data_IF_039622055480
#
_entry.id   IF_039622055480
#
_cell.length_a   1.000
_cell.length_b   1.000
_cell.length_c   1.000
_cell.angle_alpha   90.00
_cell.angle_beta   90.00
_cell.angle_gamma   90.00
#
_symmetry.space_group_name_H-M   'P 1'
#
loop_
_entity.id
_entity.type
_entity.pdbx_description
1 polymer ?
#
# COMPACT_ATOMS: atom_id res chain seq x y z
N UNK A 1 -35.82 -2.14 -50.95
CA UNK A 1 -34.52 -3.50 -50.74
C UNK A 1 -33.27 -2.62 -50.00
N UNK A 2 -33.90 -2.81 -48.60
CA UNK A 2 -33.24 -2.23 -47.73
C UNK A 2 -32.19 -3.12 -47.48
N UNK A 3 -30.63 -2.77 -46.93
CA UNK A 3 -29.58 -3.57 -46.11
C UNK A 3 -29.45 -3.38 -45.04
N UNK A 4 -29.87 -3.92 -43.65
CA UNK A 4 -29.80 -3.78 -42.45
C UNK A 4 -28.51 -4.28 -42.36
N UNK A 5 -28.08 -2.96 -41.91
CA UNK A 5 -26.54 -3.22 -41.18
C UNK A 5 -26.68 -3.11 -39.79
N UNK A 6 -25.79 -4.88 -39.98
CA UNK A 6 -25.21 -5.53 -38.38
C UNK A 6 -24.47 -4.70 -37.34
N UNK A 7 -24.77 -4.13 -36.71
CA UNK A 7 -23.58 -3.40 -36.05
C UNK A 7 -24.09 -3.78 -34.52
N UNK A 8 -24.07 -5.06 -34.50
CA UNK A 8 -24.51 -5.28 -33.03
C UNK A 8 -23.49 -6.74 -32.28
N UNK A 9 -22.39 -6.47 -32.96
CA UNK A 9 -21.22 -7.94 -32.25
C UNK A 9 -20.07 -7.46 -32.13
N UNK A 10 -19.97 -5.71 -32.36
CA UNK A 10 -18.53 -5.18 -31.90
C UNK A 10 -18.12 -4.98 -30.31
N UNK A 11 -19.54 -4.22 -29.99
CA UNK A 11 -19.87 -3.69 -28.67
C UNK A 11 -19.34 -4.72 -27.39
N UNK A 12 -19.46 -6.00 -27.20
CA UNK A 12 -19.65 -7.22 -26.55
C UNK A 12 -18.43 -7.57 -25.84
N UNK A 13 -17.10 -7.43 -27.31
CA UNK A 13 -15.87 -8.07 -26.86
C UNK A 13 -15.07 -6.77 -26.46
N UNK A 14 -15.63 -5.74 -25.77
CA UNK A 14 -14.46 -4.23 -25.64
C UNK A 14 -14.47 -4.39 -24.05
N UNK A 15 -16.23 -5.02 -23.31
CA UNK A 15 -16.52 -5.18 -21.91
C UNK A 15 -15.64 -6.00 -21.40
N UNK A 16 -14.82 -7.34 -21.76
CA UNK A 16 -14.27 -8.36 -21.13
C UNK A 16 -13.09 -8.17 -20.62
N UNK A 17 -12.59 -7.06 -21.83
CA UNK A 17 -10.98 -6.53 -21.19
C UNK A 17 -10.66 -5.98 -20.23
N UNK A 18 -11.83 -5.49 -19.34
CA UNK A 18 -11.41 -4.72 -17.92
C UNK A 18 -11.60 -5.25 -16.56
N UNK A 19 -11.62 -6.60 -16.72
CA UNK A 19 -12.08 -7.05 -15.40
C UNK A 19 -10.44 -8.24 -15.11
N UNK A 20 -9.30 -7.74 -15.99
CA UNK A 20 -8.20 -8.39 -15.97
C UNK A 20 -6.68 -8.37 -15.33
N UNK A 21 -7.73 -6.61 -14.31
CA UNK A 21 -6.60 -6.41 -13.35
C UNK A 21 -7.29 -7.09 -12.02
N UNK A 22 -7.06 -8.43 -11.32
CA UNK A 22 -7.06 -8.54 -10.43
C UNK A 22 -6.29 -8.06 -9.21
N UNK A 23 -7.48 -6.77 -8.74
CA UNK A 23 -6.45 -6.29 -7.24
C UNK A 23 -5.75 -7.35 -6.54
N UNK A 24 -4.52 -6.74 -6.53
CA UNK A 24 -3.64 -7.74 -5.43
C UNK A 24 -4.16 -7.73 -4.17
N UNK A 25 -4.67 -8.66 -3.41
CA UNK A 25 -5.23 -8.79 -1.97
C UNK A 25 -3.91 -8.15 -1.10
N UNK A 26 -3.80 -7.90 -0.11
CA UNK A 26 -3.14 -7.97 1.30
C UNK A 26 -2.95 -9.21 1.64
N UNK A 27 -3.74 -10.11 1.58
CA UNK A 27 -3.30 -11.40 2.28
C UNK A 27 -2.56 -12.27 1.16
N UNK A 28 -2.92 -12.35 0.02
CA UNK A 28 -2.51 -12.84 -0.86
C UNK A 28 -0.71 -12.24 -1.30
N UNK A 29 -0.87 -11.06 -1.42
CA UNK A 29 0.89 -10.40 -1.76
C UNK A 29 1.48 -10.07 -0.88
N UNK A 30 1.05 -9.03 0.05
CA UNK A 30 1.75 -8.19 1.44
C UNK A 30 2.21 -9.30 2.34
N UNK A 31 1.08 -9.82 2.95
CA UNK A 31 0.99 -11.24 3.84
C UNK A 31 2.48 -11.98 3.43
N UNK A 32 2.30 -12.71 2.89
CA UNK A 32 3.59 -13.88 2.40
C UNK A 32 5.01 -13.10 2.43
N UNK A 33 5.05 -11.77 1.53
CA UNK A 33 6.05 -11.12 1.53
C UNK A 33 6.75 -10.66 2.84
N UNK A 34 5.91 -10.36 4.08
CA UNK A 34 6.18 -9.88 5.21
C UNK A 34 6.53 -10.74 5.75
N UNK A 35 5.76 -11.92 5.90
CA UNK A 35 6.33 -13.48 6.52
C UNK A 35 7.89 -13.72 6.10
N UNK A 36 7.87 -13.18 5.02
CA UNK A 36 9.18 -14.06 4.77
C UNK A 36 10.63 -13.38 4.42
N UNK A 37 9.79 -12.02 5.03
CA UNK A 37 11.12 -11.63 4.56
C UNK A 37 11.66 -10.23 5.87
N UNK A 38 10.52 -10.30 6.97
CA UNK A 38 10.39 -9.07 7.92
C UNK A 38 9.84 -9.62 9.33
N UNK A 39 9.02 -10.62 9.13
CA UNK A 39 8.84 -11.14 10.77
C UNK A 39 9.63 -12.04 11.35
N UNK A 40 10.38 -12.33 10.96
CA UNK A 40 12.06 -12.59 11.77
C UNK A 40 12.31 -11.71 12.81
N UNK A 41 12.61 -10.42 12.35
CA UNK A 41 13.09 -8.76 12.96
C UNK A 41 11.45 -8.21 13.66
N UNK A 42 10.68 -8.42 12.80
CA UNK A 42 9.56 -7.34 13.26
C UNK A 42 8.26 -8.22 13.32
N UNK A 43 7.96 -8.88 13.92
CA UNK A 43 7.23 -10.19 14.35
C UNK A 43 7.06 -10.10 16.12
N UNK A 44 6.45 -11.36 16.12
CA UNK A 44 6.07 -11.64 17.86
C UNK A 44 7.23 -12.29 18.15
N UNK A 45 8.17 -13.04 17.93
CA UNK A 45 9.47 -13.67 18.78
C UNK A 45 10.21 -12.32 18.87
N UNK A 46 10.75 -11.49 17.64
CA UNK A 46 11.29 -9.88 17.49
C UNK A 46 10.95 -9.07 17.36
N UNK A 47 10.85 -7.91 18.03
CA UNK A 47 10.47 -6.45 17.70
C UNK A 47 11.64 -5.12 17.34
N UNK A 48 12.48 -5.65 16.56
CA UNK A 48 13.91 -4.53 16.01
C UNK A 48 12.79 -3.15 15.87
N UNK A 49 13.25 -2.34 16.18
CA UNK A 49 12.79 -0.97 16.66
C UNK A 49 11.59 -0.63 17.22
N UNK A 50 10.89 -1.26 18.12
CA UNK A 50 9.46 -1.36 18.14
C UNK A 50 8.71 -1.53 17.18
N UNK A 51 9.13 -2.40 16.46
CA UNK A 51 7.74 -2.42 15.02
C UNK A 51 7.58 -3.68 15.13
N UNK A 52 6.09 -4.04 14.63
CA UNK A 52 5.68 -5.16 14.63
C UNK A 52 4.54 -5.50 13.47
N UNK A 53 5.19 -6.09 12.00
CA UNK A 53 4.62 -5.64 11.13
C UNK A 53 3.23 -6.88 10.53
N UNK A 54 3.68 -7.99 11.70
CA UNK A 54 2.19 -8.69 11.73
C UNK A 54 1.02 -8.89 12.16
N UNK A 55 1.02 -7.24 12.86
CA UNK A 55 -0.47 -7.15 13.13
C UNK A 55 -1.01 -6.11 12.22
N UNK A 56 -0.18 -5.77 11.36
CA UNK A 56 -0.85 -5.12 10.34
C UNK A 56 -2.07 -5.16 9.70
N UNK A 57 -2.75 -4.58 9.50
CA UNK A 57 -4.51 -5.47 8.75
C UNK A 57 -5.00 -4.11 7.67
N UNK A 58 -5.51 -4.56 6.55
CA UNK A 58 -5.92 -3.83 5.69
C UNK A 58 -7.83 -3.86 5.77
N UNK A 59 -7.88 -2.74 4.90
CA UNK A 59 -8.07 -1.31 5.12
C UNK A 59 -7.14 -0.87 6.36
N UNK A 60 -6.58 0.10 6.13
CA UNK A 60 -5.48 0.83 7.09
C UNK A 60 -6.64 1.97 8.18
N UNK A 61 -6.61 1.42 9.27
CA UNK A 61 -7.73 1.93 9.89
C UNK A 61 -7.35 3.04 11.44
N UNK A 62 -5.78 3.16 11.61
CA UNK A 62 -5.28 4.28 12.58
C UNK A 62 -4.06 4.89 11.48
N UNK A 63 -3.62 5.80 12.83
CA UNK A 63 -2.50 6.64 11.91
C UNK A 63 -1.35 5.45 12.89
N UNK A 64 -1.18 5.27 14.03
CA UNK A 64 -0.56 3.72 14.00
C UNK A 64 0.23 2.95 12.77
N UNK A 65 -0.92 2.45 12.41
CA UNK A 65 -0.67 1.50 11.46
C UNK A 65 -0.22 1.98 9.44
N UNK A 66 -0.68 3.63 9.57
CA UNK A 66 -0.74 4.10 8.01
C UNK A 66 0.69 4.24 8.63
N UNK A 67 1.67 5.23 9.67
CA UNK A 67 2.97 5.05 9.95
C UNK A 67 3.74 3.74 9.50
N UNK A 68 3.81 2.55 10.13
CA UNK A 68 4.10 1.26 9.65
C UNK A 68 4.21 1.18 8.40
N UNK A 69 3.12 1.46 8.05
CA UNK A 69 3.21 1.21 5.75
C UNK A 69 3.95 2.03 5.89
N UNK A 70 4.48 3.23 5.87
CA UNK A 70 5.01 4.51 5.03
C UNK A 70 6.29 4.00 5.50
N UNK A 71 6.73 3.57 6.72
CA UNK A 71 8.22 3.08 7.65
C UNK A 71 8.89 1.72 6.41
N UNK A 72 7.64 0.67 6.08
CA UNK A 72 8.20 -0.53 5.48
C UNK A 72 8.55 0.46 3.74
N UNK A 73 7.28 0.67 3.05
CA UNK A 73 7.81 1.55 1.53
C UNK A 73 8.86 2.39 1.81
N UNK A 74 8.83 2.91 2.78
CA UNK A 74 10.59 4.25 2.72
C UNK A 74 11.55 2.96 3.42
N UNK A 75 11.90 1.62 3.67
CA UNK A 75 12.93 1.12 3.37
C UNK A 75 12.72 0.48 2.62
N UNK A 76 11.75 0.00 1.91
CA UNK A 76 11.94 -1.20 0.67
C UNK A 76 12.37 0.10 -0.51
N UNK A 77 12.23 1.62 -0.69
CA UNK A 77 12.65 2.13 -1.86
C UNK A 77 14.03 3.06 -1.47
N UNK A 78 14.44 2.17 -0.19
CA UNK A 78 15.97 2.92 0.32
C UNK A 78 16.99 1.47 0.13
N UNK A 79 16.17 0.17 0.00
CA UNK A 79 16.71 -1.03 -0.07
C UNK A 79 17.55 -1.00 1.13
N UNK A 80 17.34 -0.33 2.56
CA UNK A 80 17.46 -0.55 3.67
C UNK A 80 17.36 -1.88 4.21
N UNK A 81 16.24 -2.43 3.91
CA UNK A 81 15.31 -3.67 5.18
C UNK A 81 15.58 -4.84 3.42
N UNK A 82 15.35 -6.13 3.44
CA UNK A 82 16.13 -6.30 4.48
C UNK A 82 17.31 -5.63 5.02
N UNK A 83 18.23 -6.42 5.93
CA UNK A 83 19.62 -5.93 6.32
C UNK A 83 20.72 -6.73 5.42
N UNK A 84 21.83 -6.29 5.30
CA UNK A 84 22.70 -7.29 4.36
C UNK A 84 23.20 -8.70 4.36
N UNK A 85 22.72 -9.41 5.96
CA UNK A 85 23.22 -10.38 6.37
C UNK A 85 21.84 -11.50 5.71
N UNK A 86 20.94 -10.82 5.39
CA UNK A 86 19.55 -11.55 5.29
C UNK A 86 19.85 -11.70 3.72
N UNK A 87 18.86 -12.73 3.50
CA UNK A 87 18.30 -12.76 1.48
C UNK A 87 17.58 -11.93 1.03
N UNK A 88 17.92 -11.43 0.24
CA UNK A 88 17.24 -10.38 -0.41
C UNK A 88 15.66 -10.34 -1.04
N UNK A 89 14.72 -10.20 -1.27
CA UNK A 89 13.85 -10.67 -2.29
C UNK A 89 14.08 -10.06 -3.49
N UNK A 90 13.15 -10.46 -4.39
CA UNK A 90 13.40 -10.45 -5.37
C UNK A 90 12.88 -9.39 -5.58
N UNK A 91 13.72 -8.52 -7.55
CA UNK A 91 13.35 -7.09 -7.26
C UNK A 91 11.88 -6.71 -8.00
N UNK A 92 11.57 -7.87 -9.20
CA UNK A 92 9.83 -7.76 -9.52
C UNK A 92 8.85 -7.74 -8.22
N UNK A 93 9.31 -8.54 -7.32
CA UNK A 93 8.16 -8.89 -5.89
C UNK A 93 8.63 -7.79 -5.33
N UNK A 94 9.67 -6.99 -4.81
CA UNK A 94 9.73 -5.75 -4.51
C UNK A 94 8.95 -4.94 -4.88
N UNK A 95 8.79 -4.41 -6.05
CA UNK A 95 8.18 -3.47 -6.96
C UNK A 95 6.80 -3.82 -6.87
N UNK A 96 6.07 -4.96 -6.85
CA UNK A 96 5.01 -5.29 -6.98
C UNK A 96 4.76 -4.72 -5.23
N UNK A 97 5.08 -5.09 -4.21
CA UNK A 97 5.12 -4.83 -3.32
C UNK A 97 4.66 -3.31 -2.96
N UNK A 98 5.68 -2.25 -3.32
CA UNK A 98 6.11 -1.21 -3.48
C UNK A 98 4.50 -0.41 -4.41
N UNK A 99 4.22 -0.86 -5.04
CA UNK A 99 3.36 0.02 -5.83
C UNK A 99 1.98 -0.62 -5.09
N UNK A 100 2.15 -1.68 -4.39
CA UNK A 100 0.41 -1.94 -3.95
C UNK A 100 0.96 -0.83 -2.49
N UNK A 101 1.76 -0.79 -1.62
CA UNK A 101 2.02 -0.10 -0.43
C UNK A 101 1.59 1.38 -0.68
N UNK A 102 2.40 1.47 -2.14
CA UNK A 102 1.99 3.30 -2.50
C UNK A 102 0.55 3.53 -2.53
N UNK A 103 -0.12 2.45 -3.21
CA UNK A 103 -1.64 2.18 -3.46
C UNK A 103 -2.63 2.56 -2.25
N UNK A 104 -2.91 2.00 -1.66
CA UNK A 104 -3.28 1.51 -0.10
C UNK A 104 -2.72 3.16 1.23
N UNK A 105 -1.66 3.47 1.20
CA UNK A 105 -0.77 4.32 1.93
C UNK A 105 -2.11 5.47 0.98
N UNK A 106 -1.85 5.84 -0.18
CA UNK A 106 -2.63 7.20 -1.02
C UNK A 106 -4.05 6.90 -0.99
N UNK A 107 -4.67 5.86 -0.60
CA UNK A 107 -6.05 5.57 -0.14
C UNK A 107 -6.54 6.55 1.19
N UNK A 108 -5.74 5.79 1.80
CA UNK A 108 -5.92 5.94 3.74
C UNK A 108 -5.71 7.09 4.01
N UNK A 109 -4.60 7.65 3.05
CA UNK A 109 -4.78 9.20 3.38
C UNK A 109 -5.56 10.32 2.53
N UNK A 110 -6.65 9.85 1.61
CA UNK A 110 -7.67 10.85 0.70
C UNK A 110 -9.23 10.04 1.87
N UNK A 111 -9.16 9.36 2.22
CA UNK A 111 -10.29 8.67 3.42
C UNK A 111 -10.36 9.82 4.62
N UNK A 112 -8.89 10.00 5.12
CA UNK A 112 -8.93 10.96 6.33
C UNK A 112 -9.24 12.39 5.84
N UNK A 113 -8.61 12.85 4.84
CA UNK A 113 -9.04 14.29 4.28
C UNK A 113 -10.22 14.37 4.36
N UNK A 114 -11.33 13.42 3.83
CA UNK A 114 -12.43 13.29 3.41
C UNK A 114 -13.09 13.38 4.82
N UNK A 115 -12.60 12.56 5.61
CA UNK A 115 -13.39 12.36 6.94
C UNK A 115 -12.66 13.16 8.08
N UNK A 116 -11.75 14.32 8.19
CA UNK A 116 -10.77 15.14 9.08
C UNK A 116 -11.44 16.45 8.59
N UNK A 117 -11.59 17.36 9.68
CA UNK A 117 -11.86 18.97 9.40
C UNK A 117 -10.69 19.35 8.99
N UNK A 118 -10.74 20.24 8.05
CA UNK A 118 -9.94 21.39 7.40
C UNK A 118 -8.67 21.78 8.34
N UNK A 119 -7.39 21.27 8.44
CA UNK A 119 -6.51 21.68 8.68
C UNK A 119 -6.04 22.73 8.58
N UNK A 120 -6.93 23.72 9.58
CA UNK A 120 -6.03 25.28 9.33
C UNK A 120 -4.68 25.46 9.64
N UNK A 121 -3.98 25.64 9.15
CA UNK A 121 -2.65 25.86 9.51
C UNK A 121 -2.39 27.41 10.07
N UNK A 122 -2.76 27.57 11.42
CA UNK A 122 -2.70 28.82 11.84
C UNK A 122 -1.26 29.42 12.05
N UNK A 123 -1.37 30.39 12.05
CA UNK A 123 0.08 31.44 12.10
C UNK A 123 0.35 31.42 13.65
N UNK A 124 1.39 30.67 13.99
CA UNK A 124 1.97 30.65 15.79
C UNK A 124 2.55 31.65 16.16
N UNK A 125 2.12 32.53 16.93
CA UNK A 125 2.40 33.89 16.99
C UNK A 125 3.76 33.92 18.09
N UNK A 126 3.91 34.91 18.63
CA UNK A 126 5.69 35.17 19.30
C UNK A 126 5.96 34.05 20.53
N UNK A 127 4.83 33.93 21.34
CA UNK A 127 4.88 33.12 22.33
C UNK A 127 4.69 31.75 22.13
N UNK A 128 3.70 31.39 21.31
CA UNK A 128 4.15 29.72 21.28
C UNK A 128 5.47 29.58 20.50
N UNK A 129 6.40 30.27 20.07
CA UNK A 129 7.66 29.66 20.22
C UNK A 129 9.24 29.75 20.88
N UNK A 130 8.54 30.01 22.34
CA UNK A 130 9.40 30.26 23.09
C UNK A 130 9.03 29.02 24.40
#
# INVERSE_FOLDING_TARGET
MGKKLSLGIFGLFFSALIHLYAEKDFDSTITPFLQTHCFKCHGPEKQKADRRYDQLLHPIQNDEDLLLFQDILDQLNLGEMPPEEEPRPDPAEVKEVVAWLTSAIAEAQAKRKNNGGETVLRRLNRREYL
#
